data_IF_697440081986
#
_entry.id   IF_697440081986
#
_cell.length_a   1.000
_cell.length_b   1.000
_cell.length_c   1.000
_cell.angle_alpha   90.00
_cell.angle_beta   90.00
_cell.angle_gamma   90.00
#
_symmetry.space_group_name_H-M   'P 1'
#
loop_
_entity.id
_entity.type
_entity.pdbx_description
1 polymer ?
#
# COMPACT_ATOMS: atom_id res chain seq x y z
N UNK A 1 8.35 -21.97 17.29
CA UNK A 1 7.44 -21.87 17.74
C UNK A 1 6.71 -20.79 16.35
N UNK A 2 5.16 -20.13 17.29
CA UNK A 2 4.48 -20.02 16.34
C UNK A 2 4.39 -18.52 15.61
N UNK A 3 4.87 -18.21 14.17
CA UNK A 3 4.81 -17.18 13.92
C UNK A 3 3.80 -16.33 13.62
N UNK A 4 3.14 -16.09 14.98
CA UNK A 4 1.87 -15.58 15.34
C UNK A 4 1.43 -13.60 15.18
N UNK A 5 3.61 -13.54 16.05
CA UNK A 5 3.22 -12.15 16.43
C UNK A 5 4.57 -11.47 15.25
N UNK A 6 4.32 -12.12 14.09
CA UNK A 6 5.43 -11.50 12.98
C UNK A 6 4.34 -9.96 12.24
N UNK A 7 5.15 -9.09 12.32
CA UNK A 7 4.76 -7.77 11.36
C UNK A 7 4.07 -8.42 10.22
N UNK A 8 3.33 -8.14 8.90
CA UNK A 8 3.15 -8.34 7.90
C UNK A 8 4.33 -8.48 7.00
N UNK A 9 4.80 -7.90 7.20
CA UNK A 9 6.76 -7.25 6.73
C UNK A 9 8.00 -8.43 6.78
N UNK A 10 7.58 -9.09 8.26
CA UNK A 10 8.37 -10.07 8.65
C UNK A 10 7.81 -11.39 7.98
N UNK A 11 6.79 -11.53 8.17
CA UNK A 11 5.94 -12.96 7.54
C UNK A 11 6.28 -12.71 5.91
N UNK A 12 6.01 -11.72 5.22
CA UNK A 12 6.50 -11.60 3.77
C UNK A 12 8.32 -11.79 3.87
N UNK A 13 9.39 -11.44 4.50
CA UNK A 13 10.33 -11.64 5.00
C UNK A 13 10.98 -12.93 4.81
N UNK A 14 10.09 -13.73 5.91
CA UNK A 14 10.30 -15.10 6.35
C UNK A 14 9.63 -15.64 4.72
N UNK A 15 8.52 -15.99 4.39
CA UNK A 15 8.57 -16.22 2.97
C UNK A 15 9.22 -16.23 1.59
N UNK A 16 9.52 -15.06 1.70
CA UNK A 16 11.21 -14.79 0.47
C UNK A 16 12.07 -15.80 0.92
N UNK A 17 12.59 -15.71 2.01
CA UNK A 17 14.03 -15.82 2.57
C UNK A 17 13.46 -18.23 2.36
N UNK A 18 12.23 -18.58 2.40
CA UNK A 18 11.72 -19.94 2.56
C UNK A 18 12.00 -19.95 1.08
N UNK A 19 11.54 -19.47 -0.15
CA UNK A 19 11.24 -19.32 -1.42
C UNK A 19 12.70 -19.52 -2.16
N UNK A 20 13.70 -18.60 -1.80
CA UNK A 20 15.16 -18.40 -2.01
C UNK A 20 15.13 -19.85 -1.40
N UNK A 21 15.56 -20.10 -0.37
CA UNK A 21 16.34 -21.62 0.12
C UNK A 21 15.87 -22.54 -0.22
N UNK A 22 14.34 -22.94 -0.70
CA UNK A 22 13.64 -23.70 -1.71
C UNK A 22 13.76 -23.88 -2.96
N UNK A 23 14.36 -23.04 -3.46
CA UNK A 23 14.53 -22.88 -5.44
C UNK A 23 13.75 -23.78 -6.27
N UNK A 24 12.46 -23.15 -6.15
CA UNK A 24 10.95 -23.86 -6.71
C UNK A 24 11.30 -23.27 -8.45
N UNK A 25 10.77 -24.28 -9.32
CA UNK A 25 11.05 -23.91 -10.61
C UNK A 25 9.72 -23.00 -10.94
N UNK A 26 8.79 -22.81 -10.10
CA UNK A 26 7.40 -22.18 -10.66
C UNK A 26 7.46 -21.33 -9.14
N UNK A 27 7.41 -19.78 -8.96
CA UNK A 27 6.61 -19.41 -8.34
C UNK A 27 5.01 -18.54 -8.45
N UNK A 28 4.32 -18.76 -7.27
CA UNK A 28 2.89 -18.48 -7.91
C UNK A 28 2.94 -17.02 -6.42
N UNK A 29 2.46 -16.18 -6.98
CA UNK A 29 2.36 -14.65 -5.44
C UNK A 29 0.59 -14.58 -6.30
N UNK A 30 -0.01 -14.18 -4.97
CA UNK A 30 -1.21 -13.49 -5.18
C UNK A 30 -1.02 -12.31 -4.07
N UNK A 31 -1.15 -11.00 -4.33
CA UNK A 31 -1.36 -9.73 -4.03
C UNK A 31 0.09 -9.34 -3.10
N UNK A 32 1.18 -10.18 -4.44
CA UNK A 32 2.54 -9.94 -3.10
C UNK A 32 3.01 -8.68 -2.51
N UNK A 33 2.66 -7.57 -3.05
CA UNK A 33 2.71 -6.12 -1.96
C UNK A 33 2.03 -5.62 -0.76
N UNK A 34 0.97 -6.28 -0.72
CA UNK A 34 -0.10 -6.13 0.40
C UNK A 34 1.05 -6.44 1.71
N UNK A 35 0.71 -5.32 2.62
CA UNK A 35 1.64 -4.98 4.12
C UNK A 35 2.93 -4.96 3.71
N UNK A 36 3.37 -4.19 2.61
CA UNK A 36 4.95 -4.21 2.20
C UNK A 36 5.22 -3.08 2.18
N UNK A 37 6.17 -2.59 3.09
CA UNK A 37 6.80 -1.00 2.38
C UNK A 37 7.85 -0.87 1.61
N UNK A 38 7.95 0.51 1.14
CA UNK A 38 8.68 0.62 -0.56
C UNK A 38 10.04 -0.03 -0.68
N UNK A 39 10.80 0.01 0.51
CA UNK A 39 11.55 -0.58 0.72
C UNK A 39 11.47 -1.92 -0.16
N UNK A 40 11.04 -2.47 1.15
CA UNK A 40 10.37 -4.43 0.92
C UNK A 40 9.81 -4.26 -0.55
N UNK A 41 9.19 -3.45 -1.20
CA UNK A 41 8.51 -3.93 -2.95
C UNK A 41 9.81 -3.80 -3.50
N UNK A 42 10.87 -2.70 -3.29
CA UNK A 42 11.99 -2.54 -4.20
C UNK A 42 12.70 -4.08 -4.54
N UNK A 43 12.88 -4.13 -2.70
CA UNK A 43 13.64 -5.75 -2.66
C UNK A 43 13.06 -6.88 -3.89
N UNK A 44 11.48 -6.66 -3.49
CA UNK A 44 11.11 -7.89 -3.99
C UNK A 44 11.23 -8.17 -5.53
N UNK A 45 10.48 -6.59 -6.30
CA UNK A 45 10.91 -6.40 -7.40
C UNK A 45 12.39 -7.17 -8.13
N UNK A 46 13.34 -6.50 -7.58
CA UNK A 46 14.70 -6.92 -7.66
C UNK A 46 15.09 -8.38 -7.26
N UNK A 47 14.35 -9.10 -6.67
CA UNK A 47 14.64 -10.71 -6.22
C UNK A 47 13.79 -11.15 -7.51
N UNK A 48 12.76 -10.91 -7.67
CA UNK A 48 11.48 -11.23 -9.58
C UNK A 48 12.57 -11.10 -10.17
N UNK A 49 13.03 -10.06 -10.71
CA UNK A 49 13.55 -10.39 -12.04
C UNK A 49 15.09 -10.78 -11.82
N UNK A 50 15.67 -11.51 -10.85
CA UNK A 50 16.72 -12.08 -10.47
C UNK A 50 16.27 -13.73 -10.73
N UNK A 51 15.40 -13.95 -10.24
CA UNK A 51 14.27 -15.38 -9.91
C UNK A 51 14.86 -15.90 -12.02
N UNK A 52 15.43 -17.05 -11.41
CA UNK A 52 15.89 -17.96 -12.68
C UNK A 52 14.57 -18.79 -13.14
N UNK A 53 13.38 -19.03 -12.42
CA UNK A 53 12.55 -19.64 -12.57
C UNK A 53 11.07 -19.16 -13.02
N UNK A 54 10.27 -19.76 -12.98
CA UNK A 54 9.23 -19.37 -14.27
C UNK A 54 8.04 -18.45 -12.87
N UNK A 55 7.60 -17.56 -12.82
CA UNK A 55 6.78 -16.62 -11.74
C UNK A 55 5.30 -16.81 -12.36
N UNK A 56 4.36 -16.65 -11.77
CA UNK A 56 2.90 -16.48 -12.08
C UNK A 56 2.69 -15.15 -10.47
N UNK A 57 2.27 -13.92 -10.99
CA UNK A 57 2.18 -12.96 -10.08
C UNK A 57 0.82 -12.03 -10.38
N UNK A 58 -0.45 -12.07 -9.55
CA UNK A 58 -1.48 -11.46 -9.68
C UNK A 58 -1.45 -10.39 -8.45
N UNK A 59 -1.30 -9.26 -9.20
CA UNK A 59 -1.24 -8.04 -8.31
C UNK A 59 -1.96 -6.75 -9.13
N UNK A 60 -2.69 -5.72 -7.79
CA UNK A 60 -2.88 -4.04 -8.22
C UNK A 60 -1.59 -3.30 -8.67
N UNK A 61 -0.50 -3.91 -7.89
CA UNK A 61 0.70 -2.90 -8.58
C UNK A 61 0.99 -2.80 -9.94
N UNK A 62 0.76 -1.77 -10.85
CA UNK A 62 1.70 -1.33 -11.67
C UNK A 62 3.05 -1.11 -11.93
N UNK A 63 3.83 -0.89 -10.85
CA UNK A 63 4.96 -1.00 -11.03
C UNK A 63 5.76 -1.82 -10.51
N UNK A 64 5.18 -2.87 -10.06
CA UNK A 64 5.60 -4.19 -9.81
C UNK A 64 5.82 -5.20 -10.89
N UNK A 65 4.04 -5.09 -11.55
CA UNK A 65 4.18 -6.09 -12.52
C UNK A 65 4.98 -5.30 -13.92
N UNK A 66 4.76 -3.87 -14.02
CA UNK A 66 6.03 -3.65 -15.65
C UNK A 66 7.38 -4.16 -15.40
N UNK A 67 7.58 -4.49 -13.96
CA UNK A 67 9.30 -4.34 -14.04
C UNK A 67 9.43 -5.96 -13.91
N UNK A 68 8.43 -6.46 -13.59
CA UNK A 68 8.85 -8.10 -13.30
C UNK A 68 7.73 -8.89 -14.21
N UNK A 69 7.04 -8.69 -14.90
CA UNK A 69 6.52 -9.45 -16.02
C UNK A 69 6.88 -9.37 -17.35
N UNK A 70 7.00 -10.27 -17.95
CA UNK A 70 7.52 -10.64 -19.90
C UNK A 70 6.24 -10.49 -20.04
N UNK A 71 4.89 -10.86 -19.84
CA UNK A 71 3.98 -11.53 -20.67
C UNK A 71 2.94 -11.30 -19.72
N UNK A 72 1.51 -10.64 -19.85
CA UNK A 72 -0.32 -10.23 -19.35
C UNK A 72 -0.68 -11.08 -20.14
N UNK A 73 -1.52 -11.98 -19.06
CA UNK A 73 -2.50 -12.62 -19.23
C UNK A 73 -4.20 -12.36 -18.94
N UNK A 74 -4.75 -12.12 -19.42
CA UNK A 74 -6.29 -11.67 -19.17
C UNK A 74 -7.29 -12.80 -18.87
N UNK A 75 -7.76 -12.38 -17.93
CA UNK A 75 -8.88 -13.60 -17.12
C UNK A 75 -10.36 -12.49 -17.55
N UNK A 76 -11.04 -12.81 -18.46
CA UNK A 76 -12.33 -12.44 -19.24
C UNK A 76 -13.66 -13.40 -19.30
N UNK A 77 -14.84 -13.12 -18.80
CA UNK A 77 -15.96 -13.75 -19.74
C UNK A 77 -15.45 -15.73 -19.70
N UNK A 78 -14.63 -16.09 -18.55
CA UNK A 78 -14.86 -17.26 -17.90
C UNK A 78 -13.24 -17.86 -18.77
N UNK A 79 -12.70 -17.37 -19.75
CA UNK A 79 -11.61 -17.36 -20.49
C UNK A 79 -10.37 -16.81 -19.88
N UNK A 80 -9.46 -17.14 -20.03
CA UNK A 80 -7.94 -16.80 -19.74
C UNK A 80 -7.41 -16.72 -21.46
N UNK A 81 -6.78 -15.52 -21.85
CA UNK A 81 -6.07 -15.13 -22.92
C UNK A 81 -5.24 -14.34 -23.06
N UNK A 82 -3.98 -14.42 -23.92
CA UNK A 82 -2.85 -13.45 -23.91
C UNK A 82 -3.07 -12.06 -24.42
N UNK A 83 -2.52 -11.06 -23.42
CA UNK A 83 -2.48 -9.60 -23.56
C UNK A 83 -1.42 -8.80 -23.79
N UNK A 84 -1.42 -8.64 -25.64
CA UNK A 84 -0.35 -7.85 -26.04
C UNK A 84 -0.45 -6.38 -25.87
N UNK A 85 -0.83 -6.23 -25.13
CA UNK A 85 -1.05 -4.60 -24.88
C UNK A 85 -0.53 -4.37 -23.50
N UNK A 86 0.17 -3.07 -23.26
CA UNK A 86 0.74 -2.62 -21.99
C UNK A 86 -0.36 -2.08 -21.10
N UNK A 87 0.09 -2.33 -19.79
CA UNK A 87 -0.81 -1.48 -18.71
C UNK A 87 -1.80 -0.24 -18.81
N UNK A 88 -2.21 0.43 -19.93
CA UNK A 88 -2.70 1.43 -19.92
C UNK A 88 -3.77 0.90 -21.37
N UNK A 89 -2.98 0.46 -21.71
CA UNK A 89 -3.98 -0.71 -22.79
C UNK A 89 -4.99 -1.37 -22.09
N UNK A 90 -4.80 -2.42 -20.75
CA UNK A 90 -5.41 -2.87 -20.24
C UNK A 90 -6.34 -1.70 -19.20
N UNK A 91 -5.75 -0.74 -18.77
CA UNK A 91 -7.14 0.32 -18.53
C UNK A 91 -8.03 0.66 -19.13
N UNK A 92 -7.68 1.10 -20.29
CA UNK A 92 -8.75 1.14 -21.59
C UNK A 92 -9.98 0.08 -21.40
N UNK A 93 -9.51 -0.74 -21.81
CA UNK A 93 -9.73 -2.19 -21.92
C UNK A 93 -10.72 -2.75 -21.07
N UNK A 94 -10.66 -2.80 -19.48
CA UNK A 94 -11.34 -2.69 -18.65
C UNK A 94 -12.73 -1.79 -17.98
N UNK A 95 -12.40 -0.42 -18.92
CA UNK A 95 -13.25 0.78 -18.92
C UNK A 95 -14.35 0.25 -19.99
N UNK A 96 -13.55 -0.14 -20.79
CA UNK A 96 -14.54 -0.69 -22.00
C UNK A 96 -15.23 -1.86 -21.69
N UNK A 97 -14.80 -3.01 -21.37
CA UNK A 97 -15.37 -3.94 -20.95
C UNK A 97 -16.20 -3.80 -19.84
N UNK A 98 -16.09 -2.86 -18.58
CA UNK A 98 -17.42 -2.57 -17.80
C UNK A 98 -18.28 -2.44 -18.38
N UNK A 99 -18.31 -1.11 -19.49
CA UNK A 99 -19.16 -0.55 -20.57
C UNK A 99 -19.79 -1.63 -20.78
N UNK A 100 -19.49 -2.53 -21.73
CA UNK A 100 -20.00 -3.71 -22.74
C UNK A 100 -20.97 -4.99 -21.46
N UNK A 101 -19.83 -5.17 -20.30
CA UNK A 101 -20.70 -6.08 -19.55
C UNK A 101 -21.44 -5.75 -18.26
N UNK A 102 -21.66 -4.55 -18.25
CA UNK A 102 -22.53 -3.51 -17.51
C UNK A 102 -24.11 -4.59 -17.89
N UNK A 103 -24.81 -4.94 -16.72
CA UNK A 103 -26.02 -5.72 -17.38
C UNK A 103 -26.78 -4.65 -18.18
N UNK A 104 -26.94 -5.66 -19.32
CA UNK A 104 -27.76 -4.51 -20.45
C UNK A 104 -29.20 -4.78 -19.42
N UNK A 105 -29.91 -3.57 -18.75
CA UNK A 105 -31.29 -3.69 -18.24
C UNK A 105 -32.11 -3.68 -19.03
N UNK A 106 -32.32 -4.95 -19.58
CA UNK A 106 -33.73 -5.52 -20.48
C UNK A 106 -34.70 -5.72 -19.99
N UNK A 107 -34.49 -5.02 -18.94
CA UNK A 107 -36.33 -4.37 -18.46
C UNK A 107 -37.09 -3.00 -18.85
N UNK A 108 -38.27 -3.28 -19.00
CA UNK A 108 -39.23 -2.29 -19.14
C UNK A 108 -39.18 -1.34 -18.04
N UNK A 109 -38.39 -0.60 -17.58
CA UNK A 109 -38.94 0.16 -16.06
C UNK A 109 -39.26 1.51 -16.65
N UNK A 110 -40.32 1.77 -15.97
CA UNK A 110 -40.85 2.80 -15.81
C UNK A 110 -40.11 4.03 -15.36
N UNK A 111 -39.48 5.01 -15.35
CA UNK A 111 -38.84 5.76 -14.39
C UNK A 111 -39.18 6.74 -13.34
N UNK A 112 -38.85 5.43 -12.05
CA UNK A 112 -39.14 6.47 -11.35
C UNK A 112 -37.91 7.03 -10.80
N UNK A 113 -38.12 8.39 -9.97
CA UNK A 113 -36.82 9.10 -9.95
C UNK A 113 -36.42 9.29 -8.42
N UNK A 114 -36.83 8.05 -8.17
CA UNK A 114 -36.22 7.94 -6.76
C UNK A 114 -35.03 7.42 -6.38
N UNK A 115 -34.67 6.33 -7.30
CA UNK A 115 -32.97 5.56 -6.41
C UNK A 115 -31.85 6.40 -7.32
N UNK A 116 -32.14 6.70 -8.06
CA UNK A 116 -30.91 7.57 -8.61
C UNK A 116 -31.00 9.22 -7.50
N UNK A 117 -32.06 9.17 -6.48
CA UNK A 117 -31.81 10.28 -5.73
C UNK A 117 -31.14 9.42 -4.43
N UNK A 118 -31.79 9.07 -4.14
CA UNK A 118 -31.16 7.88 -3.33
C UNK A 118 -29.70 7.02 -3.53
N UNK A 119 -29.09 6.87 -4.65
CA UNK A 119 -27.52 6.13 -5.20
C UNK A 119 -26.72 7.88 -4.56
N UNK A 120 -27.40 8.70 -5.18
CA UNK A 120 -26.16 9.98 -5.35
C UNK A 120 -26.60 10.23 -4.05
N UNK A 121 -27.44 10.73 -3.29
CA UNK A 121 -27.47 10.73 -1.23
C UNK A 121 -26.19 9.77 -0.80
N UNK A 122 -26.32 8.64 -0.96
CA UNK A 122 -25.48 7.47 -0.69
C UNK A 122 -23.80 8.26 -1.15
N UNK A 123 -23.73 8.24 -2.49
CA UNK A 123 -22.36 8.60 -2.76
C UNK A 123 -22.05 9.81 -2.09
N UNK A 124 -23.03 10.65 -2.17
CA UNK A 124 -22.61 12.50 -1.16
C UNK A 124 -22.16 11.77 -0.17
N UNK A 125 -22.81 10.90 0.72
CA UNK A 125 -22.55 10.97 1.73
C UNK A 125 -21.35 10.52 2.16
N UNK A 126 -21.11 9.35 1.27
CA UNK A 126 -19.63 8.59 1.37
C UNK A 126 -18.88 9.43 1.05
N UNK A 127 -19.00 10.52 0.08
CA UNK A 127 -17.75 11.62 -0.14
C UNK A 127 -17.40 12.68 0.90
N UNK A 128 -18.74 12.92 1.59
CA UNK A 128 -18.54 13.43 3.12
C UNK A 128 -17.84 13.07 3.73
N UNK A 129 -17.89 11.71 4.26
CA UNK A 129 -16.81 10.25 5.57
C UNK A 129 -15.46 10.70 5.19
N UNK A 130 -15.23 10.80 3.59
CA UNK A 130 -13.87 10.92 2.73
C UNK A 130 -12.73 12.15 3.21
N UNK A 131 -13.49 13.47 3.29
CA UNK A 131 -13.45 14.23 3.75
C UNK A 131 -12.57 15.25 4.49
N UNK A 132 -12.74 14.24 6.17
CA UNK A 132 -12.41 14.69 7.34
C UNK A 132 -11.09 13.74 7.66
N UNK A 133 -11.45 12.25 6.95
CA UNK A 133 -10.19 11.40 7.48
C UNK A 133 -9.11 11.95 6.66
N UNK A 134 -9.32 12.27 5.17
CA UNK A 134 -8.00 13.21 4.11
C UNK A 134 -7.20 13.93 5.08
N UNK A 135 -7.89 14.69 5.77
CA UNK A 135 -7.64 15.92 6.69
C UNK A 135 -6.79 15.47 7.63
N UNK A 136 -7.63 14.45 8.45
CA UNK A 136 -6.80 13.90 9.21
C UNK A 136 -5.41 13.10 8.79
N UNK A 137 -5.27 12.44 7.42
CA UNK A 137 -4.19 11.82 7.17
C UNK A 137 -2.76 12.83 7.16
N UNK A 138 -3.40 13.98 6.26
CA UNK A 138 -2.71 15.20 5.98
C UNK A 138 -1.84 16.03 7.03
N UNK A 139 -2.90 15.83 8.18
CA UNK A 139 -2.74 16.36 9.27
C UNK A 139 -1.47 15.46 10.32
N UNK A 140 -1.55 14.30 10.03
CA UNK A 140 -0.79 13.06 10.66
C UNK A 140 0.59 13.48 9.60
N UNK A 141 0.48 13.21 8.52
CA UNK A 141 1.72 13.58 7.47
C UNK A 141 2.58 14.79 7.81
N UNK A 142 1.75 16.17 8.62
CA UNK A 142 2.62 16.99 8.63
C UNK A 142 3.10 16.91 10.16
N UNK A 143 2.53 16.56 11.35
CA UNK A 143 3.01 15.96 12.45
C UNK A 143 4.10 15.09 12.62
N UNK A 144 4.25 14.13 11.38
CA UNK A 144 5.46 13.56 11.50
C UNK A 144 6.46 13.49 11.30
N UNK A 145 6.54 15.08 9.99
CA UNK A 145 7.79 15.74 9.16
C UNK A 145 8.22 16.30 10.49
N UNK A 146 7.65 17.21 11.30
CA UNK A 146 8.27 17.96 12.58
C UNK A 146 8.81 16.69 13.39
N UNK A 147 8.45 15.79 13.46
CA UNK A 147 9.04 14.73 14.26
C UNK A 147 10.19 14.22 14.14
N UNK A 148 10.02 13.99 12.76
CA UNK A 148 11.18 13.66 11.51
C UNK A 148 12.55 14.41 11.56
N UNK A 149 12.01 15.91 10.76
CA UNK A 149 13.06 17.07 11.49
C UNK A 149 13.61 17.18 12.67
N UNK A 150 13.03 17.27 13.96
CA UNK A 150 13.34 17.22 15.01
C UNK A 150 14.37 16.11 15.73
N UNK A 151 14.60 15.02 15.27
CA UNK A 151 14.99 13.59 15.32
C UNK A 151 16.29 13.54 14.12
N UNK A 152 16.10 14.05 13.04
CA UNK A 152 17.39 14.32 12.56
C UNK A 152 18.48 15.59 12.89
N UNK A 153 17.69 16.31 13.37
CA UNK A 153 18.59 17.34 13.92
C UNK A 153 19.63 16.68 15.73
N UNK A 154 18.61 16.40 16.49
CA UNK A 154 19.46 15.33 17.25
C UNK A 154 19.66 14.27 17.44
N UNK A 155 19.82 13.78 15.70
CA UNK A 155 21.02 12.63 15.82
C UNK A 155 22.40 13.58 14.85
N UNK A 156 21.93 14.63 13.95
CA UNK A 156 23.19 15.47 13.94
C UNK A 156 24.02 15.72 15.03
N UNK A 157 23.40 16.40 15.94
CA UNK A 157 24.17 16.39 17.29
C UNK A 157 25.07 15.43 18.10
N UNK A 158 24.51 14.36 18.19
CA UNK A 158 24.77 12.62 18.92
C UNK A 158 25.84 12.09 17.59
N UNK A 159 26.22 12.97 16.27
CA UNK A 159 27.00 12.01 15.14
C UNK A 159 27.92 13.55 15.94
N UNK A 160 28.15 14.09 16.29
CA UNK A 160 29.26 15.02 17.08
C UNK A 160 30.54 14.26 18.08
N UNK A 161 31.67 13.64 17.48
CA UNK A 161 32.47 12.96 18.51
C UNK A 161 32.70 13.61 19.64
N UNK A 162 32.98 15.21 20.06
CA UNK A 162 32.78 15.82 21.69
C UNK A 162 31.93 15.77 22.04
N UNK A 163 30.50 14.82 21.89
CA UNK A 163 29.29 14.99 22.92
C UNK A 163 29.62 13.86 23.59
N UNK A 164 30.33 13.04 23.29
CA UNK A 164 30.91 11.81 24.19
C UNK A 164 31.89 11.75 25.18
N UNK A 165 31.96 13.27 25.18
CA UNK A 165 33.12 13.23 26.49
C UNK A 165 32.69 13.62 27.53
N UNK A 166 33.36 13.16 28.85
CA UNK A 166 32.68 12.99 29.94
C UNK A 166 32.09 14.26 30.53
N UNK A 167 33.08 15.25 30.00
CA UNK A 167 31.98 16.69 30.23
C UNK A 167 30.73 17.06 29.73
N UNK A 168 30.08 16.36 29.09
CA UNK A 168 29.11 16.52 28.46
C UNK A 168 27.68 15.40 28.92
N UNK A 169 28.33 14.39 29.40
CA UNK A 169 27.70 13.39 30.02
C UNK A 169 25.97 13.57 30.24
N UNK A 170 25.59 14.51 30.37
CA UNK A 170 24.29 14.82 30.78
C UNK A 170 23.86 15.62 29.61
N UNK A 171 24.40 16.15 28.99
CA UNK A 171 23.95 16.67 27.56
C UNK A 171 23.66 15.62 27.26
N UNK A 172 24.23 14.43 26.55
CA UNK A 172 23.78 13.24 25.95
C UNK A 172 23.47 12.03 26.26
N UNK A 173 23.30 12.46 27.73
CA UNK A 173 21.72 11.74 28.11
C UNK A 173 20.73 11.78 28.08
N UNK A 174 20.55 13.30 28.38
CA UNK A 174 19.59 13.88 27.64
C UNK A 174 18.93 13.86 26.16
N UNK A 175 20.17 14.06 25.08
CA UNK A 175 19.72 13.87 23.56
C UNK A 175 19.25 12.57 23.48
N UNK A 176 19.65 11.47 24.64
CA UNK A 176 19.28 9.82 24.24
C UNK A 176 17.87 9.82 24.48
N UNK A 177 17.72 10.53 25.67
CA UNK A 177 16.06 10.30 26.35
C UNK A 177 15.41 10.82 25.01
N UNK A 178 15.49 12.51 24.57
CA UNK A 178 14.38 13.25 23.89
C UNK A 178 14.51 12.22 22.45
N UNK A 179 16.00 11.86 22.39
CA UNK A 179 15.72 10.25 20.89
C UNK A 179 14.75 9.33 20.63
N UNK A 180 14.92 8.71 21.86
CA UNK A 180 14.09 7.62 22.48
C UNK A 180 12.15 7.98 22.63
N UNK A 181 12.25 8.72 22.92
CA UNK A 181 10.63 9.53 23.46
C UNK A 181 10.18 10.35 21.83
N UNK A 182 11.26 10.99 20.81
CA UNK A 182 10.67 10.91 19.54
C UNK A 182 10.38 9.79 18.51
N UNK A 183 10.92 9.07 18.68
CA UNK A 183 11.11 7.48 17.84
C UNK A 183 9.27 6.93 18.60
N UNK A 184 9.56 6.97 19.97
CA UNK A 184 8.13 6.06 20.46
C UNK A 184 6.90 6.96 19.41
N UNK A 185 7.33 8.50 20.20
CA UNK A 185 5.91 9.49 19.03
C UNK A 185 5.95 9.34 17.65
N UNK A 186 7.09 9.21 17.08
CA UNK A 186 6.70 8.72 15.50
C UNK A 186 6.40 7.47 15.19
N UNK A 187 6.97 6.29 16.15
CA UNK A 187 5.69 5.46 15.99
C UNK A 187 4.14 4.91 15.72
N UNK A 188 4.14 6.20 16.87
CA UNK A 188 2.67 5.85 17.31
C UNK A 188 1.45 7.25 16.30
N UNK A 189 2.60 7.95 15.79
CA UNK A 189 1.89 9.00 14.68
C UNK A 189 2.13 7.99 13.13
N UNK A 190 2.84 6.83 12.93
CA UNK A 190 3.30 6.30 11.77
C UNK A 190 1.70 5.48 12.23
N UNK A 191 1.76 4.84 13.15
CA UNK A 191 0.74 3.67 12.91
C UNK A 191 -0.79 4.10 13.27
N UNK A 192 -0.76 5.36 13.44
CA UNK A 192 -2.69 6.18 13.53
C UNK A 192 -2.50 6.69 11.67
N UNK A 193 -1.27 7.24 11.39
CA UNK A 193 -1.19 7.71 9.84
C UNK A 193 -1.96 6.94 9.17
N UNK A 194 -1.03 5.57 9.46
CA UNK A 194 -1.37 4.32 8.13
C UNK A 194 -3.17 3.75 7.97
N UNK A 195 -3.30 3.72 9.68
CA UNK A 195 -5.06 3.76 9.78
C UNK A 195 -5.92 4.43 9.00
N UNK A 196 -5.83 5.50 9.26
CA UNK A 196 -6.70 6.77 8.75
C UNK A 196 -6.08 6.68 7.11
N UNK A 197 -4.89 6.20 6.60
CA UNK A 197 -4.85 5.81 5.25
C UNK A 197 -5.89 5.03 4.54
N UNK A 198 -5.96 3.59 5.93
CA UNK A 198 -6.35 1.93 5.18
C UNK A 198 -8.01 2.68 5.15
N UNK A 199 -8.60 3.37 6.17
CA UNK A 199 -9.95 3.43 6.39
C UNK A 199 -10.39 4.61 5.23
N UNK A 200 -9.71 5.85 4.57
CA UNK A 200 -9.62 5.73 3.11
C UNK A 200 -9.86 5.32 2.26
N UNK A 201 -8.82 4.39 1.74
CA UNK A 201 -8.53 3.56 1.05
C UNK A 201 -9.81 2.91 0.61
N UNK A 202 -10.38 2.23 2.37
CA UNK A 202 -11.67 1.47 2.30
C UNK A 202 -12.74 2.35 2.02
N UNK A 203 -13.11 3.47 1.87
CA UNK A 203 -14.15 4.60 1.96
C UNK A 203 -14.35 4.59 0.24
N UNK A 204 -12.83 4.35 0.00
CA UNK A 204 -12.82 4.92 -1.74
C UNK A 204 -13.00 3.53 -2.42
N UNK A 205 -12.77 2.38 -2.38
CA UNK A 205 -13.14 1.55 -2.43
C UNK A 205 -15.12 1.23 -2.37
N UNK A 206 -15.48 1.21 -1.57
CA UNK A 206 -16.58 1.37 -1.27
C UNK A 206 -17.60 2.27 -2.27
N UNK A 207 -17.35 3.83 -2.16
CA UNK A 207 -17.52 4.55 -3.20
C UNK A 207 -17.23 4.15 -4.70
N UNK A 208 -16.35 3.91 -5.16
CA UNK A 208 -16.61 2.71 -6.47
C UNK A 208 -17.28 1.87 -6.87
N UNK A 209 -17.47 1.38 -5.77
CA UNK A 209 -18.29 0.23 -5.94
C UNK A 209 -19.92 0.77 -5.82
N UNK A 210 -20.02 1.83 -5.59
CA UNK A 210 -21.15 2.35 -5.65
C UNK A 210 -21.53 2.99 -6.60
N UNK A 211 -20.48 3.70 -7.51
CA UNK A 211 -20.69 4.37 -8.45
C UNK A 211 -20.93 3.63 -9.65
#
# INVERSE_FOLDING_TARGET
>A
EPVLNFSGGEKARLALALIAWGRPNLLLLDEPTNHLDLEMRLALTMALQEFSGAVLVVSHDRHLLKSTTDEFLLVADGKVQEFDGDLEDYARWLADYRLRNAPASNTPVNPDKTDKKAQRQAAAALRQQLAPHKREADKLESELGKVNEKLAKIEASLGDSGVYEAARKDELRELLADQAKLKQLEGQLEERWMEALELLETLQAELEALS
#
